data_IF_126708605419
#
_entry.id   IF_126708605419
#
_cell.length_a   1.000
_cell.length_b   1.000
_cell.length_c   1.000
_cell.angle_alpha   90.00
_cell.angle_beta   90.00
_cell.angle_gamma   90.00
#
_symmetry.space_group_name_H-M   'P 1'
#
loop_
_entity.id
_entity.type
_entity.pdbx_description
1 polymer ?
#
# COMPACT_ATOMS: atom_id res chain seq x y z
N UNK A 1 10.28 -23.15 3.06
CA UNK A 1 10.24 -21.93 3.33
C UNK A 1 9.55 -20.66 3.95
N UNK A 2 9.14 -20.51 5.37
CA UNK A 2 7.75 -19.70 5.64
C UNK A 2 7.88 -18.51 5.01
N UNK A 3 6.63 -17.71 5.33
CA UNK A 3 6.72 -15.61 4.50
C UNK A 3 7.43 -15.39 4.84
N UNK A 4 7.88 -15.20 6.35
CA UNK A 4 9.06 -14.28 6.68
C UNK A 4 9.61 -14.39 5.81
N UNK A 5 10.94 -16.20 5.51
CA UNK A 5 11.82 -15.78 5.13
C UNK A 5 11.86 -15.63 3.77
N UNK A 6 10.54 -16.07 2.73
CA UNK A 6 10.65 -15.35 1.56
C UNK A 6 10.67 -13.85 1.61
N UNK A 7 9.54 -13.23 2.23
CA UNK A 7 9.95 -11.74 2.57
C UNK A 7 11.43 -11.09 2.99
N UNK A 8 12.21 -11.86 3.46
CA UNK A 8 13.29 -11.54 3.88
C UNK A 8 14.26 -11.99 2.46
N UNK A 9 14.08 -12.82 1.94
CA UNK A 9 14.90 -12.98 0.72
C UNK A 9 14.75 -12.23 -0.32
N UNK A 10 13.40 -11.99 -0.27
CA UNK A 10 12.85 -11.21 -1.59
C UNK A 10 13.35 -9.53 -1.31
N UNK A 11 13.31 -8.86 0.00
CA UNK A 11 14.10 -7.93 0.52
C UNK A 11 15.92 -7.20 0.08
N UNK A 12 16.53 -8.58 0.45
CA UNK A 12 17.55 -8.86 0.19
C UNK A 12 18.24 -8.49 -1.27
N UNK A 13 17.24 -8.68 -2.81
CA UNK A 13 16.90 -8.50 -3.57
C UNK A 13 17.22 -7.34 -4.06
N UNK A 14 15.77 -6.70 -3.65
CA UNK A 14 14.78 -5.49 -3.79
C UNK A 14 16.09 -4.59 -3.10
N UNK A 15 16.58 -4.80 -2.50
CA UNK A 15 17.36 -3.63 -1.78
C UNK A 15 18.78 -2.79 -2.97
N UNK A 16 19.04 -4.03 -3.97
CA UNK A 16 19.99 -4.57 -5.07
C UNK A 16 19.42 -3.87 -6.20
N UNK A 17 18.13 -3.30 -6.17
CA UNK A 17 17.02 -3.14 -7.18
C UNK A 17 18.55 -1.48 -8.48
N UNK A 18 18.14 -1.67 -9.39
CA UNK A 18 18.70 -0.68 -10.17
C UNK A 18 17.85 -0.47 -11.65
N UNK A 19 16.82 -0.67 -12.01
CA UNK A 19 15.91 -1.06 -12.88
C UNK A 19 14.93 0.47 -13.38
N UNK A 20 14.87 1.50 -12.89
CA UNK A 20 14.91 2.37 -12.98
C UNK A 20 15.17 3.55 -12.06
N UNK A 21 15.23 5.16 -12.67
CA UNK A 21 15.65 6.22 -12.32
C UNK A 21 15.88 6.29 -11.00
N UNK A 22 14.89 6.11 -10.12
CA UNK A 22 14.74 6.13 -8.62
C UNK A 22 15.59 5.45 -7.77
N UNK A 23 16.48 4.50 -8.30
CA UNK A 23 17.67 4.23 -7.78
C UNK A 23 18.92 5.03 -6.96
N UNK A 24 19.03 5.95 -8.07
CA UNK A 24 20.03 6.93 -8.05
C UNK A 24 20.16 7.79 -6.98
N UNK A 25 18.90 8.26 -6.35
CA UNK A 25 18.83 9.02 -5.43
C UNK A 25 18.23 8.70 -3.78
N UNK A 26 18.15 7.13 -4.09
CA UNK A 26 17.04 6.81 -2.61
C UNK A 26 18.40 7.15 -1.75
N UNK A 27 17.53 7.47 -0.32
CA UNK A 27 18.77 6.76 0.69
C UNK A 27 18.48 5.64 1.10
N UNK A 28 17.22 5.20 1.35
CA UNK A 28 16.78 3.44 0.99
C UNK A 28 15.78 3.18 0.77
N UNK A 29 15.78 1.86 -0.19
CA UNK A 29 14.71 1.07 -0.54
C UNK A 29 13.76 0.58 0.47
N UNK A 30 12.59 1.07 0.50
CA UNK A 30 11.50 0.96 1.11
C UNK A 30 10.73 -0.21 0.98
N UNK A 31 11.08 -1.49 1.43
CA UNK A 31 10.66 -2.48 1.41
C UNK A 31 8.86 -2.79 1.66
N UNK A 32 8.69 -2.54 3.18
CA UNK A 32 7.33 -2.77 3.54
C UNK A 32 7.58 -3.54 4.70
N UNK A 33 6.43 -3.19 6.04
CA UNK A 33 6.60 -3.31 7.13
C UNK A 33 5.22 -3.72 7.31
N UNK A 34 5.22 -4.74 8.27
CA UNK A 34 4.17 -5.76 9.13
C UNK A 34 3.56 -7.10 9.20
N UNK A 35 2.51 -7.90 9.25
CA UNK A 35 3.07 -8.71 9.14
C UNK A 35 2.98 -9.69 7.81
N UNK A 36 3.81 -11.09 8.26
CA UNK A 36 3.90 -11.74 6.55
C UNK A 36 2.24 -12.55 6.84
N UNK A 37 1.75 -12.58 7.25
CA UNK A 37 0.72 -13.37 7.08
C UNK A 37 -0.83 -12.64 6.94
N UNK A 38 -0.38 -10.84 7.40
CA UNK A 38 -1.57 -10.10 7.16
C UNK A 38 -2.94 -10.60 5.72
N UNK A 39 -3.93 -10.61 6.59
CA UNK A 39 -4.90 -10.45 6.24
C UNK A 39 -5.75 -9.21 5.65
N UNK A 40 -5.02 -8.09 5.89
CA UNK A 40 -5.29 -6.74 5.39
C UNK A 40 -3.68 -6.29 4.50
N UNK A 41 -3.62 -5.32 3.57
CA UNK A 41 -2.19 -4.87 2.92
C UNK A 41 -2.34 -3.56 2.72
N UNK A 42 -2.04 -2.70 2.64
CA UNK A 42 -1.99 -0.93 2.80
C UNK A 42 -0.77 -1.07 1.76
N UNK A 43 -1.62 -0.15 0.55
CA UNK A 43 -0.35 0.19 -0.76
C UNK A 43 -0.89 1.83 -0.54
N UNK A 44 0.72 2.03 -0.47
CA UNK A 44 0.41 3.75 -1.18
C UNK A 44 1.43 4.16 -2.19
N UNK A 45 1.62 5.34 -2.72
CA UNK A 45 2.17 5.55 -4.14
C UNK A 45 3.79 5.17 -3.78
N UNK A 46 4.77 6.29 -3.12
CA UNK A 46 6.05 6.42 -3.09
C UNK A 46 6.75 6.50 -1.62
N UNK A 47 7.78 6.04 -1.34
CA UNK A 47 8.62 6.69 -0.17
C UNK A 47 7.78 8.38 0.15
N UNK A 48 8.18 8.96 0.86
CA UNK A 48 8.36 10.13 1.41
C UNK A 48 9.74 10.16 2.12
N UNK A 49 10.38 11.18 2.42
CA UNK A 49 11.68 11.62 2.81
C UNK A 49 12.18 11.55 3.75
N UNK A 50 10.78 11.13 5.14
CA UNK A 50 11.42 10.73 6.30
C UNK A 50 11.17 9.16 6.22
N UNK A 51 10.60 8.07 5.22
CA UNK A 51 10.40 6.77 4.58
C UNK A 51 11.82 6.69 3.93
N UNK A 52 12.84 7.50 3.52
CA UNK A 52 13.68 7.25 2.48
C UNK A 52 14.88 7.23 3.65
N UNK A 53 14.81 8.05 4.52
CA UNK A 53 15.85 8.30 5.93
C UNK A 53 16.15 6.89 6.85
N UNK A 54 14.55 5.97 6.81
CA UNK A 54 14.68 5.30 7.86
C UNK A 54 14.11 3.65 7.32
N UNK A 55 14.26 3.81 5.67
CA UNK A 55 13.42 2.38 5.18
C UNK A 55 12.68 1.75 5.68
N UNK A 56 11.15 2.88 6.00
CA UNK A 56 10.24 2.02 6.74
C UNK A 56 9.04 2.80 5.82
N UNK A 57 8.19 2.55 5.28
CA UNK A 57 6.75 2.70 4.72
C UNK A 57 5.99 3.38 6.15
N UNK A 58 5.20 4.81 5.29
CA UNK A 58 4.62 5.57 6.26
C UNK A 58 5.44 6.10 7.84
N UNK A 59 6.42 6.36 7.83
CA UNK A 59 6.61 7.30 9.04
C UNK A 59 6.81 8.45 9.40
N UNK A 60 6.11 9.07 8.36
CA UNK A 60 6.12 10.76 8.17
C UNK A 60 4.74 10.95 8.63
N UNK A 61 3.80 12.15 8.78
CA UNK A 61 2.75 12.83 8.87
C UNK A 61 1.31 11.87 8.43
N UNK A 62 1.87 11.52 6.94
CA UNK A 62 0.41 10.51 6.64
C UNK A 62 0.78 9.47 7.23
N UNK A 63 2.03 8.88 8.29
CA UNK A 63 2.12 7.22 8.77
C UNK A 63 1.61 7.93 9.38
N UNK A 64 1.15 8.51 10.45
CA UNK A 64 0.71 9.41 11.73
C UNK A 64 -0.86 8.95 11.33
N UNK A 65 -0.94 9.34 10.53
CA UNK A 65 -2.62 9.22 10.11
C UNK A 65 -3.45 7.70 10.17
N UNK A 66 -2.29 7.22 9.29
CA UNK A 66 -2.67 5.67 9.11
C UNK A 66 -2.58 5.19 10.41
N UNK A 67 -1.42 5.22 11.14
CA UNK A 67 -1.73 4.19 12.33
C UNK A 67 -2.64 4.61 13.40
N UNK A 68 -3.11 6.19 13.51
CA UNK A 68 -4.42 6.38 13.98
C UNK A 68 -5.54 5.51 13.38
N UNK A 69 -5.70 5.51 12.33
CA UNK A 69 -7.10 4.80 11.47
C UNK A 69 -6.72 3.14 11.85
N UNK A 70 -5.58 2.72 11.85
CA UNK A 70 -5.67 1.17 12.07
C UNK A 70 -6.13 1.27 13.68
N UNK A 71 -5.63 2.07 14.29
CA UNK A 71 -5.91 1.63 15.90
C UNK A 71 -7.70 2.29 16.09
N UNK A 72 -8.00 2.79 15.25
CA UNK A 72 -9.52 3.27 15.38
C UNK A 72 -10.60 1.96 14.75
N UNK A 73 -9.93 1.30 14.49
CA UNK A 73 -10.58 -0.20 13.85
C UNK A 73 -9.97 -1.34 15.06
N UNK A 74 -9.54 -0.94 15.77
CA UNK A 74 -8.96 -2.16 16.87
C UNK A 74 -8.22 -3.05 16.21
N UNK A 75 -7.17 -2.50 15.09
CA UNK A 75 -5.53 -2.99 15.12
C UNK A 75 -4.90 -2.51 15.46
N UNK A 76 -3.57 -2.94 15.23
CA UNK A 76 -2.38 -2.31 15.31
C UNK A 76 -1.69 -2.76 14.04
N UNK A 77 -0.63 -1.72 13.84
CA UNK A 77 0.68 -1.33 12.35
C UNK A 77 1.29 -3.26 12.48
N UNK A 78 1.34 -3.85 13.43
CA UNK A 78 1.78 -4.99 13.19
C UNK A 78 1.40 -6.03 13.09
N UNK A 79 -0.45 -5.65 12.92
CA UNK A 79 -1.42 -6.81 12.76
C UNK A 79 -1.77 -6.81 11.35
N UNK A 80 -0.99 -5.65 10.28
CA UNK A 80 -1.29 -5.43 8.83
C UNK A 80 0.23 -5.89 8.24
N UNK A 81 0.30 -5.34 6.80
CA UNK A 81 1.12 -5.48 6.13
C UNK A 81 0.91 -3.88 5.39
N UNK A 82 2.31 -2.86 5.19
CA UNK A 82 2.34 -2.00 4.54
C UNK A 82 3.30 -1.10 3.98
N UNK A 83 2.95 -1.64 2.39
CA UNK A 83 4.09 -0.87 1.29
C UNK A 83 3.53 0.45 0.78
N UNK A 84 4.55 1.11 -0.32
CA UNK A 84 3.73 1.57 -1.59
C UNK A 84 4.38 0.66 -3.03
N UNK A 85 3.68 1.48 -3.93
CA UNK A 85 3.82 0.83 -5.50
C UNK A 85 5.41 0.95 -5.17
N UNK A 86 5.66 2.12 -5.63
CA UNK A 86 7.01 2.66 -5.36
C UNK A 86 7.92 2.32 -4.50
N UNK A 87 9.40 1.65 -4.47
CA UNK A 87 9.81 1.36 -3.25
C UNK A 87 11.16 2.38 -3.02
N UNK A 88 11.46 3.26 -3.81
CA UNK A 88 12.14 4.38 -3.81
C UNK A 88 11.61 5.70 -4.00
N UNK A 89 12.13 6.64 -2.90
CA UNK A 89 11.64 8.34 -2.96
C UNK A 89 12.13 8.63 -4.17
N UNK A 90 10.68 9.61 -4.83
CA UNK A 90 10.79 10.05 -5.94
C UNK A 90 11.49 11.35 -5.71
N UNK A 91 12.50 12.18 -6.93
CA UNK A 91 13.27 13.41 -6.46
C UNK A 91 11.93 14.38 -5.91
N UNK A 92 12.21 15.22 -5.03
CA UNK A 92 11.51 16.52 -4.57
C UNK A 92 9.99 15.68 -3.99
N UNK A 93 10.35 14.44 -4.14
CA UNK A 93 8.71 13.63 -3.41
C UNK A 93 7.71 13.98 -4.91
N UNK A 94 8.30 14.27 -5.77
CA UNK A 94 6.97 14.38 -7.12
C UNK A 94 6.26 12.87 -6.99
N UNK A 95 5.25 13.04 -8.08
CA UNK A 95 4.56 11.92 -8.50
C UNK A 95 5.37 11.01 -9.50
N UNK A 96 5.44 9.66 -8.81
CA UNK A 96 6.21 8.58 -9.28
C UNK A 96 5.52 8.89 -11.12
N UNK A 97 6.71 8.60 -12.22
CA UNK A 97 6.00 8.33 -13.07
C UNK A 97 5.86 6.94 -13.40
N UNK A 98 5.30 6.92 -14.76
CA UNK A 98 4.73 5.65 -15.36
C UNK A 98 5.52 4.08 -15.26
N UNK A 99 6.16 4.84 -15.97
CA UNK A 99 7.57 4.06 -16.30
C UNK A 99 8.61 2.95 -14.62
N UNK A 100 8.19 3.97 -14.11
CA UNK A 100 8.90 3.69 -12.43
C UNK A 100 8.18 3.03 -11.64
N UNK A 101 6.67 3.22 -11.65
CA UNK A 101 5.53 2.62 -11.11
C UNK A 101 5.88 1.04 -12.26
N UNK A 102 5.36 0.91 -13.24
CA UNK A 102 6.39 -0.43 -13.79
C UNK A 102 7.21 -1.08 -13.67
N UNK A 103 8.33 -0.11 -13.40
CA UNK A 103 9.69 -1.13 -13.36
C UNK A 103 9.60 -1.92 -11.58
N UNK A 104 8.76 -1.18 -10.98
CA UNK A 104 8.55 -1.12 -9.57
C UNK A 104 7.77 -2.52 -9.44
N UNK A 105 6.55 -2.96 -10.09
CA UNK A 105 5.50 -3.26 -9.63
C UNK A 105 5.48 -4.91 -9.79
N UNK A 106 7.12 -5.97 -10.44
CA UNK A 106 7.28 -6.82 -10.04
C UNK A 106 7.46 -7.50 -8.80
N UNK A 107 7.98 -6.13 -7.81
CA UNK A 107 7.97 -6.21 -6.49
C UNK A 107 7.07 -5.99 -5.36
N UNK A 108 6.49 -5.44 -5.82
CA UNK A 108 4.54 -5.13 -5.25
C UNK A 108 3.80 -6.64 -5.69
N UNK A 109 3.96 -6.82 -6.62
CA UNK A 109 3.51 -8.54 -7.36
C UNK A 109 4.01 -9.45 -6.07
N UNK A 110 5.19 -9.71 -6.13
CA UNK A 110 5.76 -10.92 -4.85
C UNK A 110 5.58 -10.60 -3.81
N UNK A 111 5.49 -9.17 -3.57
CA UNK A 111 4.89 -9.11 -2.22
C UNK A 111 3.45 -9.65 -1.83
N UNK A 112 2.66 -9.18 -2.92
CA UNK A 112 1.42 -9.75 -3.10
C UNK A 112 1.13 -11.27 -2.60
N UNK A 113 2.09 -12.13 -3.47
CA UNK A 113 1.85 -13.09 -4.03
C UNK A 113 2.44 -14.18 -3.03
N UNK A 114 3.29 -13.30 -1.80
CA UNK A 114 3.61 -14.29 -0.65
C UNK A 114 2.70 -13.87 0.38
N UNK A 115 2.47 -12.76 0.55
CA UNK A 115 1.28 -12.24 1.99
C UNK A 115 -0.11 -12.80 1.63
N UNK A 116 -0.37 -13.34 0.57
CA UNK A 116 -1.49 -13.39 -0.04
C UNK A 116 -3.09 -12.73 1.05
N UNK A 117 -2.99 -11.54 0.99
CA UNK A 117 -3.55 -10.69 2.32
C UNK A 117 -5.50 -10.75 1.12
N UNK A 118 -6.25 -11.10 2.10
CA UNK A 118 -7.67 -10.94 1.83
C UNK A 118 -8.53 -10.11 1.27
N UNK A 119 -7.24 -8.94 1.52
CA UNK A 119 -7.96 -7.35 0.70
C UNK A 119 -6.78 -6.57 1.14
N UNK A 120 -7.03 -6.02 -0.05
CA UNK A 120 -5.45 -4.88 -0.30
C UNK A 120 -6.82 -3.72 -0.04
N UNK A 121 -6.13 -2.46 0.85
CA UNK A 121 -6.64 -0.88 0.47
C UNK A 121 -5.38 -0.38 0.05
N UNK A 122 -6.02 0.33 -0.82
CA UNK A 122 -5.49 1.04 -2.05
C UNK A 122 -5.13 2.51 -1.48
N UNK A 123 -4.08 3.37 -1.04
CA UNK A 123 -4.01 4.32 -0.90
C UNK A 123 -4.11 5.59 -1.61
N UNK A 124 -4.78 6.60 -2.02
CA UNK A 124 -4.75 7.53 -2.96
C UNK A 124 -4.67 6.80 -4.43
N UNK A 125 -4.71 7.88 -5.97
CA UNK A 125 -5.06 7.15 -7.18
C UNK A 125 -3.81 6.79 -7.83
N UNK A 126 -2.58 6.59 -7.40
CA UNK A 126 -1.81 5.91 -7.93
C UNK A 126 -1.35 4.54 -7.60
N UNK A 127 -2.26 4.82 -5.99
CA UNK A 127 -1.73 2.73 -5.68
C UNK A 127 -3.08 2.22 -6.40
N UNK A 128 -4.72 2.91 -5.98
CA UNK A 128 -5.79 2.64 -7.10
C UNK A 128 -5.29 2.47 -8.63
N UNK A 129 -5.09 3.23 -9.21
CA UNK A 129 -4.84 2.97 -10.59
C UNK A 129 -3.55 2.27 -11.10
N UNK A 130 -2.44 1.23 -10.07
CA UNK A 130 -2.14 0.29 -10.56
C UNK A 130 -2.68 -0.62 -10.96
N UNK A 131 -4.08 -0.45 -10.18
CA UNK A 131 -4.78 -2.33 -10.28
C UNK A 131 -5.85 -1.73 -11.29
N UNK A 132 -6.69 -0.67 -11.32
CA UNK A 132 -7.44 -0.12 -11.95
C UNK A 132 -7.36 1.32 -12.75
N UNK A 133 -6.57 1.16 -13.74
CA UNK A 133 -5.80 1.95 -14.75
C UNK A 133 -6.87 3.40 -14.84
N UNK A 134 -8.15 3.05 -15.08
CA UNK A 134 -9.21 4.10 -15.68
C UNK A 134 -10.35 4.83 -14.38
N UNK A 135 -9.63 4.07 -13.18
CA UNK A 135 -10.57 4.40 -11.95
C UNK A 135 -10.30 5.62 -11.68
N UNK A 136 -11.26 6.81 -11.07
CA UNK A 136 -11.06 7.82 -10.44
C UNK A 136 -11.60 7.51 -9.09
N UNK A 137 -10.81 7.81 -8.16
CA UNK A 137 -10.59 7.85 -6.72
C UNK A 137 -12.07 8.48 -6.20
N UNK A 138 -12.31 9.30 -6.35
CA UNK A 138 -13.59 10.17 -6.19
C UNK A 138 -14.99 9.48 -6.30
N UNK A 139 -14.61 8.15 -7.45
CA UNK A 139 -16.09 7.07 -7.62
C UNK A 139 -15.68 5.99 -7.18
N UNK A 140 -14.61 5.41 -7.18
CA UNK A 140 -14.12 4.36 -5.96
C UNK A 140 -13.83 4.24 -4.45
N UNK A 141 -13.59 5.34 -4.05
CA UNK A 141 -13.38 5.14 -2.70
C UNK A 141 -14.63 4.79 -1.87
N UNK A 142 -14.16 3.99 -1.06
CA UNK A 142 -15.36 3.44 -0.04
C UNK A 142 -16.27 2.00 -0.37
N UNK A 143 -16.05 1.72 -1.72
CA UNK A 143 -16.46 0.51 -2.26
C UNK A 143 -15.43 -0.72 -2.05
N UNK A 144 -15.79 -2.00 -2.31
CA UNK A 144 -15.04 -2.98 -2.74
C UNK A 144 -15.33 -3.47 -4.03
N UNK A 145 -13.92 -3.63 -4.46
CA UNK A 145 -13.99 -3.89 -6.26
C UNK A 145 -13.13 -5.26 -6.18
N UNK A 146 -13.61 -6.22 -6.84
CA UNK A 146 -13.04 -7.49 -7.34
C UNK A 146 -12.69 -7.32 -8.46
N UNK A 147 -11.28 -7.86 -9.06
CA UNK A 147 -10.30 -7.86 -9.76
C UNK A 147 -9.29 -8.91 -10.11
N UNK A 148 -8.38 -8.91 -10.58
CA UNK A 148 -7.75 -10.19 -11.07
C UNK A 148 -6.15 -9.53 -11.40
N UNK A 149 -5.19 -10.09 -11.09
CA UNK A 149 -3.52 -9.95 -11.15
C UNK A 149 -3.45 -10.97 -11.83
N UNK A 150 -2.74 -10.78 -12.58
CA UNK A 150 -2.09 -11.98 -13.95
C UNK A 150 -1.86 -12.99 -13.49
N UNK A 151 -0.96 -13.03 -12.46
CA UNK A 151 -0.06 -14.06 -11.54
C UNK A 151 -0.76 -14.09 -10.11
N UNK A 152 -1.82 -13.90 -9.71
CA UNK A 152 -2.01 -14.35 -8.46
C UNK A 152 -3.42 -14.78 -8.36
N UNK A 153 -4.41 -13.87 -9.54
CA UNK A 153 -5.60 -14.84 -9.78
C UNK A 153 -6.70 -13.18 -9.17
N UNK A 154 -7.49 -13.45 -8.80
CA UNK A 154 -8.79 -12.73 -7.91
C UNK A 154 -8.52 -12.16 -6.70
N UNK A 155 -8.30 -11.09 -6.55
CA UNK A 155 -8.18 -9.85 -5.38
C UNK A 155 -9.28 -9.06 -5.20
N UNK A 156 -9.41 -8.70 -3.49
CA UNK A 156 -10.21 -7.61 -3.12
C UNK A 156 -9.64 -6.65 -3.02
N UNK A 157 -9.86 -5.15 -3.47
CA UNK A 157 -9.43 -3.97 -3.30
C UNK A 157 -10.38 -3.15 -2.81
N UNK A 158 -9.81 -2.56 -1.81
CA UNK A 158 -11.08 -1.50 -1.16
C UNK A 158 -10.30 0.06 -1.26
N UNK A 159 -10.29 0.58 -1.97
CA UNK A 159 -10.15 2.23 -2.54
C UNK A 159 -10.13 3.46 -1.43
N UNK A 160 -8.78 3.85 -1.10
CA UNK A 160 -9.67 4.91 0.19
C UNK A 160 -8.38 6.36 -0.57
N UNK A 161 -8.63 7.61 0.09
CA UNK A 161 -8.46 8.73 -0.43
C UNK A 161 -6.83 8.28 0.27
N UNK A 162 -5.46 9.20 -0.31
CA UNK A 162 -4.67 9.53 0.77
C UNK A 162 -4.28 9.86 1.91
N UNK A 163 -3.45 9.33 2.98
CA UNK A 163 -4.00 10.04 4.06
C UNK A 163 -3.23 11.61 3.85
N UNK A 164 -2.18 12.07 3.16
CA UNK A 164 -2.04 13.18 3.09
C UNK A 164 -2.80 13.91 2.75
N UNK A 165 -4.39 13.83 1.97
CA UNK A 165 -5.04 15.16 1.55
C UNK A 165 -6.17 14.34 2.53
N UNK A 166 -6.33 13.77 3.15
CA UNK A 166 -7.20 13.47 4.41
C UNK A 166 -6.16 14.62 5.63
N UNK A 167 -5.16 15.12 5.64
CA UNK A 167 -4.72 16.03 6.58
C UNK A 167 -4.36 17.37 6.25
N UNK A 168 -4.87 17.38 5.34
CA UNK A 168 -4.76 18.77 4.54
C UNK A 168 -6.66 19.32 4.63
N UNK A 169 -7.47 18.57 4.03
CA UNK A 169 -9.08 18.62 3.31
C UNK A 169 -9.72 18.22 4.75
N UNK A 170 -10.58 18.62 5.25
CA UNK A 170 -11.27 18.49 6.47
C UNK A 170 -12.74 17.58 5.90
N UNK A 171 -13.14 17.70 4.48
CA UNK A 171 -14.07 16.73 4.15
C UNK A 171 -13.47 15.92 3.88
N UNK A 172 -12.37 15.82 2.91
CA UNK A 172 -11.51 14.21 2.83
C UNK A 172 -11.39 13.49 4.01
N UNK A 173 -11.05 13.98 4.76
CA UNK A 173 -10.63 13.89 6.38
C UNK A 173 -11.72 12.78 6.56
N UNK A 174 -12.99 13.21 6.64
CA UNK A 174 -14.34 12.52 7.33
C UNK A 174 -14.80 11.51 6.61
N UNK A 175 -14.70 11.88 4.86
CA UNK A 175 -14.63 11.15 4.07
C UNK A 175 -13.91 9.62 4.44
N UNK A 176 -12.46 9.55 4.63
CA UNK A 176 -11.49 8.65 5.19
C UNK A 176 -11.80 7.77 6.40
N UNK A 177 -12.30 8.90 7.16
CA UNK A 177 -12.61 8.18 8.51
C UNK A 177 -13.81 6.92 8.42
N UNK A 178 -15.17 8.02 7.80
CA UNK A 178 -15.97 6.96 7.56
C UNK A 178 -15.60 5.23 6.58
N UNK A 179 -15.04 5.45 5.89
CA UNK A 179 -14.80 4.58 4.98
C UNK A 179 -13.26 3.48 5.03
N UNK A 180 -12.63 4.02 6.31
CA UNK A 180 -11.73 3.17 7.46
C UNK A 180 -12.86 2.09 8.46
N UNK A 181 -13.80 2.79 8.65
CA UNK A 181 -14.60 2.19 9.20
C UNK A 181 -15.40 0.85 8.65
N UNK A 182 -15.12 0.77 7.47
CA UNK A 182 -16.13 0.07 6.95
C UNK A 182 -14.91 -1.15 6.88
N UNK A 183 -13.88 -1.28 7.12
CA UNK A 183 -12.75 -2.40 6.96
C UNK A 183 -13.01 -3.85 7.59
N UNK A 184 -13.10 -3.59 8.61
CA UNK A 184 -13.97 -4.78 9.97
C UNK A 184 -14.26 -5.62 9.29
N UNK A 185 -15.61 -5.06 8.69
CA UNK A 185 -16.97 -5.87 8.07
C UNK A 185 -16.60 -6.45 6.71
N UNK A 186 -15.39 -5.98 6.15
CA UNK A 186 -15.11 -6.45 5.08
C UNK A 186 -14.11 -8.00 5.58
N UNK A 187 -13.36 -8.01 6.49
CA UNK A 187 -12.51 -8.85 6.98
C UNK A 187 -13.61 -10.36 7.31
N UNK A 188 -15.05 -9.72 8.04
CA UNK A 188 -15.64 -10.63 8.59
C UNK A 188 -15.88 -11.85 7.15
N UNK A 189 -15.86 -12.78 7.17
CA UNK A 189 -16.25 -13.75 6.06
C UNK A 189 -17.61 -13.90 5.93
N UNK A 190 -18.35 -13.20 4.89
CA UNK A 190 -19.71 -13.90 3.80
C UNK A 190 -19.60 -15.44 4.36
N UNK A 191 -19.77 -16.26 5.59
CA UNK A 191 -20.44 -17.32 5.90
C UNK A 191 -21.67 -17.46 5.31
N UNK A 192 -21.97 -17.58 3.95
CA UNK A 192 -23.31 -18.83 3.98
C UNK A 192 -24.47 -17.94 4.46
N UNK A 193 -25.29 -17.37 3.19
CA UNK A 193 -26.33 -17.54 2.98
C UNK A 193 -26.71 -18.60 2.09
#
# INVERSE_FOLDING_TARGET
MNKTEQLTKLNDKMSKCSKCALHSNRGHVVFGTGNPEAKIMFIGEAPGKKEDELGIPFVGSSGRILDKMIESIKMKRQDVYITNICKCRPPENRDPLPEEIQECWPWLEKQIEIIDPKIIVTLGKFALNSFLPVAKISEAHGKIIETKIPKIGNIKIFPLHHPAAARINKKTRAIFEEDFKKIPKLLQNKKEQ
#
